data_IF_973665747963
#
_entry.id   IF_973665747963
#
_cell.length_a   1.000
_cell.length_b   1.000
_cell.length_c   1.000
_cell.angle_alpha   90.00
_cell.angle_beta   90.00
_cell.angle_gamma   90.00
#
_symmetry.space_group_name_H-M   'P 1'
#
loop_
_entity.id
_entity.type
_entity.pdbx_description
1 polymer ?
#
# COMPACT_ATOMS: atom_id res chain seq x y z
N UNK A 1 -4.60 10.74 11.22
CA UNK A 1 -5.30 10.21 10.64
C UNK A 1 -5.79 8.45 10.11
N UNK A 2 -6.80 8.79 9.81
CA UNK A 2 -7.44 6.98 9.11
C UNK A 2 -6.81 6.92 8.04
N UNK A 3 -5.97 5.53 7.65
CA UNK A 3 -6.15 5.34 6.44
C UNK A 3 -6.97 3.87 6.46
N UNK A 4 -7.20 3.90 4.75
CA UNK A 4 -8.14 2.58 4.17
C UNK A 4 -7.57 1.92 2.88
N UNK A 5 -7.18 0.49 2.64
CA UNK A 5 -6.46 0.55 2.08
C UNK A 5 -6.78 -1.26 1.59
N UNK A 6 -6.86 -1.64 0.05
CA UNK A 6 -6.54 -2.97 -0.11
C UNK A 6 -5.32 -3.60 -0.47
N UNK A 7 -5.09 -4.64 -0.44
CA UNK A 7 -4.12 -5.19 -0.73
C UNK A 7 -4.63 -6.68 -1.68
N UNK A 8 -3.68 -7.55 -2.53
CA UNK A 8 -4.26 -8.44 -3.33
C UNK A 8 -3.34 -8.87 -4.53
N UNK A 9 -3.59 -9.70 -5.36
CA UNK A 9 -2.97 -10.29 -6.15
C UNK A 9 -3.43 -9.47 -7.48
N UNK A 10 -2.53 -8.68 -8.16
CA UNK A 10 -2.45 -8.12 -9.37
C UNK A 10 -2.31 -8.61 -10.61
N UNK A 11 -2.38 -10.22 -10.71
CA UNK A 11 -1.60 -11.18 -11.82
C UNK A 11 -2.80 -11.40 -12.84
N UNK A 12 -2.52 -11.70 -14.21
CA UNK A 12 -3.33 -12.30 -14.78
C UNK A 12 -2.21 -14.01 -14.98
N UNK A 13 -2.24 -14.48 -14.33
CA UNK A 13 -2.05 -15.89 -14.03
C UNK A 13 -2.72 -16.75 -13.60
N UNK A 14 -3.17 -17.79 -14.15
CA UNK A 14 -3.92 -18.55 -14.75
C UNK A 14 -5.45 -18.07 -15.29
N UNK A 15 -5.72 -16.74 -15.73
CA UNK A 15 -6.97 -16.48 -16.60
C UNK A 15 -7.35 -17.23 -17.60
N UNK A 16 -8.20 -18.09 -17.22
CA UNK A 16 -9.03 -18.83 -18.57
C UNK A 16 -9.88 -18.55 -19.71
N UNK A 17 -9.40 -16.66 -19.71
CA UNK A 17 -10.01 -16.35 -21.48
C UNK A 17 -11.99 -16.42 -20.83
N UNK A 18 -12.94 -15.73 -21.70
CA UNK A 18 -13.96 -15.54 -21.58
C UNK A 18 -14.76 -16.12 -22.13
N UNK A 19 -14.86 -17.44 -22.35
CA UNK A 19 -15.62 -18.21 -23.49
C UNK A 19 -16.01 -18.97 -22.83
N UNK A 20 -15.14 -19.64 -21.73
CA UNK A 20 -15.92 -20.36 -20.70
C UNK A 20 -16.22 -19.57 -19.08
N UNK A 21 -17.64 -19.13 -19.11
CA UNK A 21 -18.55 -18.63 -18.61
C UNK A 21 -18.17 -18.68 -16.52
N UNK A 22 -18.70 -20.49 -16.66
CA UNK A 22 -18.14 -20.61 -15.51
C UNK A 22 -16.99 -20.99 -15.02
N UNK A 23 -15.90 -21.17 -15.75
CA UNK A 23 -14.26 -21.06 -15.53
C UNK A 23 -13.68 -19.74 -14.93
N UNK A 24 -14.51 -18.49 -15.82
CA UNK A 24 -14.14 -17.20 -15.59
C UNK A 24 -14.57 -16.42 -14.26
N UNK A 25 -15.80 -17.17 -14.09
CA UNK A 25 -16.17 -16.67 -12.55
C UNK A 25 -15.40 -17.42 -11.23
N UNK A 26 -15.51 -18.71 -11.63
CA UNK A 26 -14.46 -18.98 -10.75
C UNK A 26 -12.91 -18.78 -10.47
N UNK A 27 -12.53 -18.12 -11.34
CA UNK A 27 -11.28 -17.52 -11.49
C UNK A 27 -11.39 -16.31 -10.69
N UNK A 28 -12.09 -15.45 -11.24
CA UNK A 28 -12.62 -14.28 -10.51
C UNK A 28 -12.81 -13.93 -9.34
N UNK A 29 -13.40 -14.87 -8.53
CA UNK A 29 -14.12 -15.50 -7.25
C UNK A 29 -12.72 -15.38 -6.68
N UNK A 30 -11.69 -16.47 -7.51
CA UNK A 30 -10.62 -17.22 -6.25
C UNK A 30 -9.53 -15.44 -6.08
N UNK A 31 -9.63 -14.64 -7.21
CA UNK A 31 -8.84 -13.55 -7.21
C UNK A 31 -9.62 -12.42 -6.14
N UNK A 32 -10.64 -12.64 -6.01
CA UNK A 32 -11.43 -11.58 -5.39
C UNK A 32 -10.97 -12.03 -3.91
N UNK A 33 -11.32 -13.52 -3.10
CA UNK A 33 -10.59 -14.12 -2.34
C UNK A 33 -9.45 -13.64 -1.81
N UNK A 34 -8.57 -13.68 -2.23
CA UNK A 34 -7.40 -13.04 -2.24
C UNK A 34 -7.26 -11.68 -1.43
N UNK A 35 -8.11 -10.88 -1.75
CA UNK A 35 -7.82 -9.11 -1.40
C UNK A 35 -8.53 -9.30 0.11
N UNK A 36 -7.41 -8.54 0.82
CA UNK A 36 -7.28 -8.07 1.69
C UNK A 36 -7.73 -6.59 2.17
N UNK A 37 -8.66 -6.21 3.77
CA UNK A 37 -8.81 -4.42 3.58
C UNK A 37 -7.95 -4.25 4.53
N UNK A 38 -7.66 -3.46 5.05
CA UNK A 38 -6.86 -2.53 5.91
C UNK A 38 -7.28 -1.41 6.08
N UNK A 39 -7.15 -1.16 7.49
CA UNK A 39 -7.19 -0.08 8.10
C UNK A 39 -5.85 0.46 9.27
N UNK A 40 -5.58 1.73 9.14
CA UNK A 40 -4.72 2.04 10.09
C UNK A 40 -4.64 3.37 10.96
N UNK A 41 -4.54 4.13 12.32
CA UNK A 41 -4.54 4.96 12.26
C UNK A 41 -3.30 5.31 12.36
N UNK A 42 -2.48 6.70 11.56
CA UNK A 42 -1.15 7.05 11.73
C UNK A 42 -1.30 8.68 12.35
N UNK A 43 0.00 8.77 12.60
CA UNK A 43 0.34 10.08 13.48
C UNK A 43 0.53 10.78 11.51
N UNK A 44 0.24 12.26 11.45
CA UNK A 44 0.70 12.55 10.19
C UNK A 44 1.27 14.09 11.05
N UNK A 45 2.54 14.46 10.75
CA UNK A 45 2.83 15.70 11.29
C UNK A 45 2.12 16.40 11.36
N UNK A 46 2.83 17.72 12.14
CA UNK A 46 1.69 18.99 12.26
C UNK A 46 2.37 19.92 10.75
N UNK A 47 1.99 20.12 10.13
CA UNK A 47 2.59 20.62 9.00
C UNK A 47 2.11 22.52 9.30
N UNK A 48 1.55 22.97 10.28
CA UNK A 48 0.63 24.49 10.18
C UNK A 48 2.26 25.32 10.38
N UNK A 49 1.47 26.05 9.26
CA UNK A 49 3.26 26.77 9.29
C UNK A 49 4.19 26.57 7.73
N UNK A 50 3.93 25.62 7.44
CA UNK A 50 4.79 24.83 6.65
C UNK A 50 4.10 24.84 5.46
N UNK A 51 5.11 24.68 3.91
CA UNK A 51 4.54 24.92 2.90
C UNK A 51 4.29 23.28 2.83
N UNK A 52 2.64 22.66 2.48
CA UNK A 52 2.05 21.56 2.37
C UNK A 52 1.90 21.58 0.19
N UNK A 53 2.82 20.57 0.08
CA UNK A 53 2.52 19.92 -1.46
C UNK A 53 1.93 18.46 -1.56
N UNK A 54 2.81 17.59 -2.17
CA UNK A 54 2.10 16.30 -2.00
C UNK A 54 1.92 15.66 -0.69
N UNK A 55 0.61 14.65 -0.70
CA UNK A 55 1.21 13.75 0.48
C UNK A 55 1.55 12.68 -0.24
N UNK A 56 1.99 12.05 0.55
CA UNK A 56 3.05 10.36 0.30
C UNK A 56 2.84 9.40 1.21
N UNK A 57 1.96 8.17 0.96
CA UNK A 57 1.60 7.09 1.82
C UNK A 57 3.24 6.54 1.19
N UNK A 58 4.01 5.90 2.49
CA UNK A 58 4.85 4.84 2.36
C UNK A 58 4.21 3.22 2.47
N UNK A 59 4.23 2.45 2.32
CA UNK A 59 3.91 1.23 2.44
C UNK A 59 4.93 0.29 2.84
N UNK A 60 5.34 -0.23 4.09
CA UNK A 60 6.09 -0.81 4.40
C UNK A 60 5.59 -2.38 5.16
N UNK A 61 6.59 -3.55 5.25
CA UNK A 61 6.52 -4.82 5.73
C UNK A 61 5.35 -5.01 6.66
N UNK A 62 4.84 -5.57 6.65
CA UNK A 62 3.61 -6.32 7.53
C UNK A 62 2.34 -5.08 7.56
N UNK A 63 1.98 -4.89 6.64
CA UNK A 63 1.15 -4.13 6.46
C UNK A 63 1.30 -2.41 7.20
N UNK A 64 2.35 -2.63 7.79
CA UNK A 64 2.74 -0.88 8.13
C UNK A 64 2.58 0.30 7.28
N UNK A 65 2.20 1.36 7.56
CA UNK A 65 2.17 2.28 6.56
C UNK A 65 2.66 3.65 7.02
N UNK A 66 3.63 4.55 6.53
CA UNK A 66 3.88 5.67 6.88
C UNK A 66 3.62 7.04 6.28
N UNK A 67 2.90 7.94 6.42
CA UNK A 67 2.14 9.47 6.04
C UNK A 67 2.81 10.13 6.23
N UNK A 68 3.49 11.14 5.11
CA UNK A 68 4.34 12.13 5.16
C UNK A 68 3.65 13.14 4.17
N UNK A 69 4.17 14.67 4.57
CA UNK A 69 3.52 15.61 3.01
C UNK A 69 4.51 16.38 3.26
N UNK A 70 5.28 16.73 1.56
CA UNK A 70 6.51 17.10 1.22
C UNK A 70 6.16 18.16 -0.15
N UNK A 71 6.83 19.01 -0.30
CA UNK A 71 7.31 19.52 -1.73
C UNK A 71 8.28 18.57 -2.75
N UNK A 72 9.25 17.86 -1.66
CA UNK A 72 10.81 17.53 -2.37
C UNK A 72 9.99 16.09 -2.60
N UNK A 73 10.75 15.59 -3.52
CA UNK A 73 11.01 14.23 -4.22
C UNK A 73 11.71 13.03 -3.33
N UNK A 74 11.28 12.02 -3.04
CA UNK A 74 11.85 10.90 -2.05
C UNK A 74 13.44 10.88 -2.81
N UNK A 75 14.18 10.93 -1.90
CA UNK A 75 15.66 11.04 -2.18
C UNK A 75 16.65 12.17 -1.77
N UNK A 76 15.29 13.05 -1.52
CA UNK A 76 16.09 14.47 -1.11
C UNK A 76 16.12 14.41 0.24
N UNK A 77 17.70 15.56 0.37
CA UNK A 77 18.29 15.93 1.52
C UNK A 77 16.70 16.26 2.74
N UNK A 78 15.54 17.23 1.66
CA UNK A 78 14.78 17.67 2.77
C UNK A 78 13.54 16.70 2.86
N UNK A 79 13.38 15.12 2.21
CA UNK A 79 12.10 14.18 2.28
C UNK A 79 11.90 13.90 3.40
N UNK A 80 11.14 14.20 3.93
CA UNK A 80 10.49 13.48 5.77
C UNK A 80 10.64 11.89 6.04
N UNK A 81 10.55 11.24 4.95
CA UNK A 81 10.92 10.24 5.12
C UNK A 81 11.71 9.37 4.34
N UNK A 82 12.92 8.81 5.26
CA UNK A 82 14.14 8.25 4.82
C UNK A 82 14.43 6.85 4.58
N UNK A 83 13.00 5.92 5.09
CA UNK A 83 12.98 4.53 5.14
C UNK A 83 13.35 3.94 3.34
N UNK A 84 14.15 2.93 3.31
CA UNK A 84 14.57 2.47 2.25
C UNK A 84 13.10 2.10 1.02
N UNK A 85 13.08 2.33 -0.05
CA UNK A 85 12.04 1.16 -1.02
C UNK A 85 12.16 -0.26 -1.02
N UNK A 86 13.32 -0.57 -0.62
CA UNK A 86 13.43 -1.90 -0.69
C UNK A 86 14.07 -2.49 0.69
N UNK A 87 13.16 -2.37 1.43
CA UNK A 87 13.09 -3.18 3.01
C UNK A 87 13.10 -4.50 2.76
N UNK A 88 14.08 -5.51 3.45
CA UNK A 88 13.69 -6.72 3.78
C UNK A 88 12.83 -7.21 4.02
N UNK A 89 11.56 -7.70 3.78
CA UNK A 89 10.57 -8.42 4.83
C UNK A 89 11.41 -9.23 5.89
N UNK A 90 10.68 -8.45 7.17
CA UNK A 90 11.27 -9.70 8.59
C UNK A 90 10.48 -10.84 8.26
N UNK A 91 11.21 -11.84 9.43
CA UNK A 91 10.75 -13.26 9.05
C UNK A 91 9.73 -13.65 9.79
N UNK A 92 8.90 -12.48 10.68
CA UNK A 92 7.60 -12.37 11.16
C UNK A 92 7.27 -11.12 11.88
N UNK A 93 5.85 -10.35 11.24
CA UNK A 93 5.29 -9.48 12.03
C UNK A 93 5.00 -9.55 13.32
N UNK A 94 4.83 -8.42 14.20
CA UNK A 94 4.77 -8.26 15.48
C UNK A 94 2.99 -8.26 14.99
N UNK A 95 2.54 -8.83 16.32
CA UNK A 95 1.10 -9.03 16.53
C UNK A 95 0.63 -7.54 17.47
#
# INVERSE_FOLDING_TARGET
MRVDWETGVGSSKGFPGFADRPKYLAWRDEIRAQKRKHSKVVPVPDYTGEKVCGITVHFLPCDDIQVSTSCYAYGSPEYPIKTPLYLPEPQSCPQ
#
